data_IF_213759920916
#
_entry.id   IF_213759920916
#
_cell.length_a   1.000
_cell.length_b   1.000
_cell.length_c   1.000
_cell.angle_alpha   90.00
_cell.angle_beta   90.00
_cell.angle_gamma   90.00
#
_symmetry.space_group_name_H-M   'P 1'
#
loop_
_entity.id
_entity.type
_entity.pdbx_description
1 polymer ?
#
# COMPACT_ATOMS: atom_id res chain seq x y z
N UNK A 1 -4.20 11.79 -11.45
CA UNK A 1 -5.00 10.87 -11.19
C UNK A 1 -5.11 10.44 -9.87
N UNK A 2 -6.66 10.90 -10.10
CA UNK A 2 -7.58 10.40 -8.34
C UNK A 2 -7.57 8.98 -8.01
N UNK A 3 -6.59 8.73 -7.14
CA UNK A 3 -6.26 7.34 -6.35
C UNK A 3 -7.19 7.72 -4.93
N UNK A 4 -8.44 7.34 -4.87
CA UNK A 4 -9.00 7.16 -3.73
C UNK A 4 -8.93 8.41 -2.75
N UNK A 5 -9.41 9.73 -3.68
CA UNK A 5 -9.10 10.93 -2.94
C UNK A 5 -7.96 11.64 -2.34
N UNK A 6 -7.10 10.89 -2.68
CA UNK A 6 -5.62 11.94 -2.90
C UNK A 6 -4.92 12.16 -4.30
N UNK A 7 -5.07 13.48 -4.16
CA UNK A 7 -3.83 14.53 -5.07
C UNK A 7 -2.60 14.49 -4.75
N UNK A 8 -1.83 14.93 -5.25
CA UNK A 8 -0.41 14.82 -5.50
C UNK A 8 0.18 14.43 -4.75
N UNK A 9 0.43 12.66 -5.09
CA UNK A 9 1.48 11.71 -4.39
C UNK A 9 2.01 10.60 -5.54
N UNK A 10 3.26 10.97 -5.96
CA UNK A 10 3.95 9.72 -7.18
C UNK A 10 3.51 8.36 -6.66
N UNK A 11 2.74 7.65 -6.67
CA UNK A 11 2.58 6.65 -6.34
C UNK A 11 3.26 5.54 -7.13
N UNK A 12 4.40 5.19 -6.69
CA UNK A 12 4.76 3.46 -7.36
C UNK A 12 3.57 2.71 -7.40
N UNK A 13 3.87 2.08 -8.40
CA UNK A 13 2.68 0.63 -9.08
C UNK A 13 2.00 0.60 -7.87
N UNK A 14 0.24 0.53 -8.02
CA UNK A 14 -0.31 0.14 -6.78
C UNK A 14 -0.01 -1.65 -7.54
N UNK A 15 0.73 -2.20 -6.84
CA UNK A 15 0.57 -3.76 -7.15
C UNK A 15 -0.58 -4.23 -6.10
N UNK A 16 -0.50 -3.98 -4.90
CA UNK A 16 -2.22 -4.58 -4.07
C UNK A 16 -3.21 -4.61 -5.52
N UNK A 17 -3.40 -3.30 -5.40
CA UNK A 17 -4.42 -3.13 -6.33
C UNK A 17 -5.03 -4.17 -7.61
N UNK A 18 -3.46 -4.28 -8.48
CA UNK A 18 -3.22 -5.25 -9.71
C UNK A 18 -2.91 -6.96 -9.34
N UNK A 19 -3.23 -7.55 -8.06
CA UNK A 19 -3.01 -8.26 -7.82
C UNK A 19 -4.65 -8.62 -7.09
N UNK A 20 -5.41 -8.04 -6.73
CA UNK A 20 -6.55 -8.04 -5.97
C UNK A 20 -7.80 -8.02 -7.38
N UNK A 21 -7.38 -7.56 -8.64
CA UNK A 21 -8.10 -7.01 -9.66
C UNK A 21 -7.87 -8.24 -10.43
N UNK A 22 -6.22 -9.05 -10.69
CA UNK A 22 -6.29 -10.00 -11.06
C UNK A 22 -6.46 -11.66 -10.40
N UNK A 23 -6.87 -11.73 -9.59
CA UNK A 23 -7.06 -13.02 -8.63
C UNK A 23 -7.84 -12.54 -7.57
N UNK A 24 -9.21 -12.82 -7.88
CA UNK A 24 -10.70 -12.70 -7.14
C UNK A 24 -10.78 -13.40 -5.79
N UNK A 25 -9.95 -14.19 -5.81
CA UNK A 25 -9.89 -15.09 -4.40
C UNK A 25 -9.28 -14.32 -3.43
N UNK A 26 -8.18 -13.86 -3.67
CA UNK A 26 -7.43 -12.98 -3.18
C UNK A 26 -8.17 -11.77 -2.33
N UNK A 27 -7.89 -11.93 -1.06
CA UNK A 27 -8.11 -10.62 -0.02
C UNK A 27 -7.15 -9.78 0.55
N UNK A 28 -7.93 -8.58 1.03
CA UNK A 28 -6.55 -7.58 1.40
C UNK A 28 -7.06 -7.57 2.98
N UNK A 29 -6.13 -8.37 3.96
CA UNK A 29 -6.14 -9.00 5.15
C UNK A 29 -5.31 -7.76 5.99
N UNK A 30 -4.47 -7.08 5.36
CA UNK A 30 -3.62 -6.01 6.42
C UNK A 30 -2.96 -4.90 5.37
N UNK A 31 -2.57 -3.40 5.75
CA UNK A 31 -1.85 -3.00 5.03
C UNK A 31 -0.77 -1.92 6.36
N UNK A 32 0.56 -1.49 5.40
CA UNK A 32 1.00 -0.43 6.88
C UNK A 32 1.61 0.77 5.50
N UNK A 33 2.09 1.51 6.17
CA UNK A 33 3.25 2.74 5.85
C UNK A 33 3.55 3.43 6.76
N UNK A 34 5.35 2.92 6.66
CA UNK A 34 6.28 3.70 7.93
C UNK A 34 6.37 4.52 6.99
N UNK A 35 6.78 5.64 7.82
CA UNK A 35 7.79 6.85 7.24
C UNK A 35 8.77 7.09 7.50
N UNK A 36 9.84 7.49 7.15
CA UNK A 36 11.24 7.79 7.74
C UNK A 36 11.57 8.19 8.69
N UNK A 37 10.77 9.47 8.79
CA UNK A 37 10.89 11.07 10.03
C UNK A 37 9.88 10.71 10.41
N UNK A 38 9.46 9.13 11.27
CA UNK A 38 8.51 8.97 12.12
C UNK A 38 9.19 8.84 13.46
N UNK A 39 9.29 10.00 14.74
CA UNK A 39 9.63 10.09 15.75
C UNK A 39 9.90 8.61 16.65
N UNK A 40 8.61 8.19 16.55
CA UNK A 40 8.37 6.63 17.17
C UNK A 40 8.74 5.78 16.78
N UNK A 41 8.63 5.21 15.38
CA UNK A 41 9.45 4.44 14.91
C UNK A 41 10.45 4.54 13.62
N UNK A 42 11.53 4.98 13.96
CA UNK A 42 12.09 5.50 12.93
C UNK A 42 12.72 4.41 12.03
N UNK A 43 12.49 3.87 11.03
CA UNK A 43 12.71 2.54 10.32
C UNK A 43 12.69 3.88 9.16
N UNK A 44 13.19 2.88 7.70
CA UNK A 44 13.02 3.28 5.77
C UNK A 44 11.73 3.64 5.98
N UNK A 45 11.21 4.41 4.31
CA UNK A 45 9.86 4.48 4.02
C UNK A 45 9.55 3.03 3.56
N UNK A 46 8.66 2.36 4.67
CA UNK A 46 8.32 1.37 3.99
C UNK A 46 6.87 0.85 3.49
N UNK A 47 6.12 0.53 2.75
CA UNK A 47 5.13 0.23 2.02
C UNK A 47 4.96 -1.34 2.38
N UNK A 48 3.87 -1.92 2.54
CA UNK A 48 3.63 -3.04 2.53
C UNK A 48 2.22 -3.89 2.83
N UNK A 49 1.37 -4.79 2.17
CA UNK A 49 0.00 -5.27 2.21
C UNK A 49 0.40 -6.33 2.57
N UNK A 50 -0.57 -7.06 3.44
CA UNK A 50 -0.69 -8.58 3.52
C UNK A 50 -2.15 -9.26 2.82
N UNK A 51 -1.86 -9.86 1.57
CA UNK A 51 -3.11 -10.66 1.05
C UNK A 51 -2.80 -12.02 1.76
N UNK A 52 -4.51 -12.41 1.64
CA UNK A 52 -4.57 -13.65 1.96
C UNK A 52 -5.69 -14.04 0.68
N UNK A 53 -5.54 -15.62 1.18
CA UNK A 53 -6.50 -16.44 0.12
C UNK A 53 -7.47 -17.45 0.91
#
# INVERSE_FOLDING_TARGET
IKYRGHEDRLFKRDFAGEMLEKYPDLELLDYGFLYRRDPVFPQDDITWFLLGK
#
